data_IF_146121785969
#
_entry.id   IF_146121785969
#
_cell.length_a   1.000
_cell.length_b   1.000
_cell.length_c   1.000
_cell.angle_alpha   90.00
_cell.angle_beta   90.00
_cell.angle_gamma   90.00
#
_symmetry.space_group_name_H-M   'P 1'
#
loop_
_entity.id
_entity.type
_entity.pdbx_description
1 polymer ?
#
# COMPACT_ATOMS: atom_id res chain seq x y z
N UNK A 1 15.68 -2.60 -0.90
CA UNK A 1 15.05 -3.47 -0.42
C UNK A 1 13.65 -3.74 -1.26
N UNK A 2 13.03 -2.59 0.17
CA UNK A 2 11.55 -3.04 -0.32
C UNK A 2 10.93 -2.91 -1.96
N UNK A 3 11.71 -1.54 -2.79
CA UNK A 3 11.32 -1.40 -4.07
C UNK A 3 11.38 -2.62 -4.73
N UNK A 4 12.12 -3.75 -4.40
CA UNK A 4 12.55 -4.90 -5.52
C UNK A 4 11.30 -5.68 -4.96
N UNK A 5 11.30 -6.30 -4.24
CA UNK A 5 9.97 -6.85 -3.57
C UNK A 5 8.72 -6.31 -3.76
N UNK A 6 8.24 -5.10 -3.64
CA UNK A 6 7.49 -4.83 -4.42
C UNK A 6 7.27 -5.21 -5.96
N UNK A 7 8.17 -4.68 -6.91
CA UNK A 7 8.30 -4.89 -8.15
C UNK A 7 8.02 -6.93 -8.46
N UNK A 8 8.92 -7.36 -7.43
CA UNK A 8 8.49 -9.01 -7.99
C UNK A 8 7.03 -9.27 -7.55
N UNK A 9 6.58 -9.17 -6.68
CA UNK A 9 4.98 -8.90 -6.46
C UNK A 9 4.10 -8.74 -7.45
N UNK A 10 4.73 -7.62 -7.93
CA UNK A 10 3.78 -7.22 -9.27
C UNK A 10 3.86 -8.01 -10.50
N UNK A 11 4.91 -8.16 -10.68
CA UNK A 11 5.41 -9.13 -11.63
C UNK A 11 4.46 -10.78 -11.48
N UNK A 12 4.65 -11.07 -10.40
CA UNK A 12 3.84 -12.43 -10.18
C UNK A 12 2.40 -11.91 -10.31
N UNK A 13 1.68 -10.73 -9.59
CA UNK A 13 0.64 -10.41 -9.97
C UNK A 13 0.35 -10.72 -11.22
N UNK A 14 0.82 -10.01 -12.35
CA UNK A 14 0.30 -9.73 -13.36
C UNK A 14 0.74 -11.43 -14.20
N UNK A 15 1.50 -12.40 -14.18
CA UNK A 15 1.74 -13.61 -14.91
C UNK A 15 0.93 -14.50 -14.28
N UNK A 16 0.35 -14.52 -12.85
CA UNK A 16 -1.41 -15.03 -12.34
C UNK A 16 -2.01 -14.49 -13.10
N UNK A 17 -2.72 -13.25 -13.30
CA UNK A 17 -3.73 -12.50 -13.94
C UNK A 17 -3.33 -13.12 -15.44
N UNK A 18 -2.38 -13.39 -16.07
CA UNK A 18 -2.51 -13.81 -17.70
C UNK A 18 -2.96 -15.07 -17.73
N UNK A 19 -2.06 -15.87 -16.23
CA UNK A 19 -2.41 -17.66 -16.43
C UNK A 19 -3.52 -17.38 -15.99
N UNK A 20 -4.36 -17.07 -14.95
CA UNK A 20 -5.79 -17.57 -14.66
C UNK A 20 -6.84 -16.88 -15.25
N UNK A 21 -6.63 -16.05 -15.78
CA UNK A 21 -7.48 -14.71 -16.38
C UNK A 21 -8.86 -14.18 -15.73
N UNK A 22 -7.78 -14.14 -14.27
CA UNK A 22 -8.64 -13.58 -13.42
C UNK A 22 -8.35 -12.23 -13.13
N UNK A 23 -8.92 -11.29 -13.46
CA UNK A 23 -8.25 -9.73 -13.60
C UNK A 23 -8.68 -9.29 -11.39
N UNK A 24 -8.78 -10.37 -11.22
CA UNK A 24 -8.79 -9.63 -9.47
C UNK A 24 -7.29 -9.64 -8.84
N UNK A 25 -6.50 -10.61 -9.87
CA UNK A 25 -5.33 -10.84 -9.08
C UNK A 25 -4.71 -9.56 -9.13
N UNK A 26 -4.70 -8.33 -9.81
CA UNK A 26 -4.23 -6.93 -10.01
C UNK A 26 -5.18 -6.69 -9.14
N UNK A 27 -5.57 -7.17 -8.32
CA UNK A 27 -6.23 -6.31 -6.66
C UNK A 27 -5.20 -6.26 -5.75
N UNK A 28 -3.92 -7.38 -5.75
CA UNK A 28 -3.00 -7.78 -4.60
C UNK A 28 -1.84 -6.60 -4.87
N UNK A 29 -1.53 -5.96 -5.96
CA UNK A 29 -0.45 -5.29 -5.81
C UNK A 29 -1.00 -3.88 -5.15
N UNK A 30 -2.86 -3.26 -5.23
CA UNK A 30 -3.27 -2.55 -4.98
C UNK A 30 -3.32 -3.00 -3.35
N UNK A 31 -3.83 -3.92 -2.71
CA UNK A 31 -3.77 -4.38 -1.13
C UNK A 31 -2.55 -4.26 -0.83
N UNK A 32 -1.34 -4.24 -1.63
CA UNK A 32 -0.14 -4.55 -0.85
C UNK A 32 0.15 -2.69 -0.81
N UNK A 33 -0.14 -1.95 -2.09
CA UNK A 33 0.06 -0.66 -1.38
C UNK A 33 -0.61 0.12 -0.05
N UNK A 34 -1.99 -0.47 -0.11
CA UNK A 34 -3.10 -0.34 1.08
C UNK A 34 -2.32 -0.78 2.48
N UNK A 35 -2.18 -1.37 2.32
CA UNK A 35 -0.92 -2.53 3.60
C UNK A 35 -0.48 -1.38 4.03
N UNK A 36 1.08 -1.08 2.98
CA UNK A 36 2.22 -0.30 3.30
C UNK A 36 1.52 1.31 3.85
N UNK A 37 0.77 1.33 3.20
CA UNK A 37 0.06 3.15 3.79
C UNK A 37 0.02 2.85 5.02
N UNK A 38 -1.12 1.62 5.49
CA UNK A 38 -1.66 1.62 6.53
C UNK A 38 -0.42 1.41 7.98
N UNK A 39 0.46 0.70 7.17
CA UNK A 39 1.79 0.68 8.55
C UNK A 39 2.27 1.53 8.81
N UNK A 40 2.25 2.37 7.51
CA UNK A 40 3.15 3.66 7.27
C UNK A 40 1.96 5.05 8.72
N UNK A 41 0.92 5.14 8.50
CA UNK A 41 0.48 5.63 9.28
C UNK A 41 0.53 4.98 10.70
N UNK A 42 0.52 3.87 10.64
CA UNK A 42 1.02 3.27 12.30
C UNK A 42 2.32 4.00 12.69
N UNK A 43 3.21 3.97 11.91
CA UNK A 43 4.73 4.43 12.41
C UNK A 43 4.72 5.79 12.41
N UNK A 44 3.91 6.45 12.25
CA UNK A 44 3.49 8.01 12.63
C UNK A 44 3.86 8.14 14.11
N UNK A 45 4.75 8.61 14.99
CA UNK A 45 5.06 8.80 16.11
C UNK A 45 4.12 9.74 17.19
N UNK A 46 3.74 10.74 16.28
CA UNK A 46 2.12 11.59 16.26
C UNK A 46 1.26 10.99 16.39
N UNK A 47 0.17 11.28 17.46
CA UNK A 47 -1.55 10.76 17.61
C UNK A 47 -1.85 11.11 16.20
N UNK A 48 -2.53 10.53 15.47
CA UNK A 48 -2.88 10.42 13.91
C UNK A 48 -4.11 11.99 13.70
N UNK A 49 -4.87 11.92 15.09
CA UNK A 49 -5.64 13.74 15.37
C UNK A 49 -4.60 14.76 15.02
N UNK A 50 -3.36 14.49 16.10
CA UNK A 50 -2.51 16.00 16.13
C UNK A 50 -1.61 16.27 14.91
N UNK A 51 -1.81 15.14 13.55
CA UNK A 51 -0.82 15.34 12.38
C UNK A 51 -2.47 16.00 11.87
N UNK A 52 -3.50 15.49 11.54
CA UNK A 52 -4.59 16.19 10.79
C UNK A 52 -4.77 17.91 11.34
N UNK A 53 -4.47 17.72 12.79
CA UNK A 53 -4.87 19.14 13.44
C UNK A 53 -3.55 20.44 12.92
N UNK A 54 -2.31 19.53 13.04
CA UNK A 54 -1.03 20.46 12.34
C UNK A 54 -1.05 20.61 10.70
N UNK A 55 -1.86 20.01 9.95
CA UNK A 55 -1.68 20.24 8.36
C UNK A 55 -2.58 20.79 8.04
N UNK A 56 -3.79 20.68 8.92
CA UNK A 56 -5.37 21.30 8.40
C UNK A 56 -5.51 22.88 9.59
N UNK A 57 -4.38 23.25 10.05
CA UNK A 57 -4.45 24.11 10.92
C UNK A 57 -5.93 24.20 12.08
N UNK A 58 -6.58 23.45 12.60
CA UNK A 58 -7.32 23.09 13.23
C UNK A 58 -6.46 23.60 14.91
N UNK A 59 -6.85 24.42 15.22
CA UNK A 59 -6.15 24.85 16.41
C UNK A 59 -7.32 24.63 17.60
#
# INVERSE_FOLDING_TARGET
MALVIFWAIVLASIVFMVKKKQPLFLGVPILALGVYIFIEILRVPLPFTETVQFIFDLQ
#
